data_IF_424305749641
#
_entry.id   IF_424305749641
#
_cell.length_a   1.000
_cell.length_b   1.000
_cell.length_c   1.000
_cell.angle_alpha   90.00
_cell.angle_beta   90.00
_cell.angle_gamma   90.00
#
_symmetry.space_group_name_H-M   'P 1'
#
loop_
_entity.id
_entity.type
_entity.pdbx_description
1 polymer ?
#
# COMPACT_ATOMS: atom_id res chain seq x y z
N UNK A 1 4.97 5.12 10.95
CA UNK A 1 5.79 3.93 9.65
C UNK A 1 6.71 4.86 9.51
N UNK A 2 7.91 4.34 8.67
CA UNK A 2 9.07 4.79 8.43
C UNK A 2 9.06 4.28 6.86
N UNK A 3 9.87 4.24 5.95
CA UNK A 3 10.57 3.70 5.02
C UNK A 3 11.35 2.66 5.24
N UNK A 4 11.73 2.42 6.41
CA UNK A 4 12.30 1.17 6.71
C UNK A 4 11.31 -0.03 6.81
N UNK A 5 10.22 0.55 8.20
CA UNK A 5 9.06 -0.21 8.12
C UNK A 5 7.93 -0.64 6.91
N UNK A 6 8.07 0.03 6.14
CA UNK A 6 7.10 0.30 4.90
C UNK A 6 8.02 -1.09 3.70
N UNK A 7 9.89 -1.17 4.09
CA UNK A 7 9.88 -2.21 3.40
C UNK A 7 10.40 -3.37 4.38
N UNK A 8 9.86 -3.77 5.54
CA UNK A 8 9.91 -4.16 6.54
C UNK A 8 8.81 -5.13 6.32
N UNK A 9 7.80 -4.59 6.01
CA UNK A 9 6.14 -4.84 5.20
C UNK A 9 6.07 -5.46 4.02
N UNK A 10 6.79 -5.02 2.85
CA UNK A 10 6.89 -5.46 1.44
C UNK A 10 7.89 -7.34 1.81
N UNK A 11 8.99 -7.37 2.66
CA UNK A 11 9.80 -8.39 2.96
C UNK A 11 8.83 -9.36 3.66
N UNK A 12 7.95 -9.02 4.40
CA UNK A 12 7.54 -9.82 4.98
C UNK A 12 6.38 -10.63 4.19
N UNK A 13 5.72 -10.20 3.42
CA UNK A 13 4.70 -10.37 2.31
C UNK A 13 5.31 -11.29 1.17
N UNK A 14 6.56 -11.27 0.76
CA UNK A 14 7.61 -11.46 -0.26
C UNK A 14 7.13 -10.55 -1.69
N UNK A 15 6.54 -9.36 -1.58
CA UNK A 15 6.07 -8.65 -2.32
C UNK A 15 7.54 -8.24 -3.19
N UNK A 16 7.14 -7.74 -4.77
CA UNK A 16 8.19 -7.16 -5.66
C UNK A 16 7.63 -5.30 -5.25
N UNK A 17 7.93 -4.88 -5.79
CA UNK A 17 8.02 -3.51 -5.68
C UNK A 17 6.40 -2.76 -6.65
N UNK A 18 5.99 -3.98 -7.42
CA UNK A 18 5.25 -3.86 -8.90
C UNK A 18 3.86 -4.05 -8.17
N UNK A 19 3.96 -5.32 -7.27
CA UNK A 19 3.23 -6.22 -6.05
C UNK A 19 2.91 -5.39 -4.69
N UNK A 20 3.35 -4.83 -4.67
CA UNK A 20 3.16 -3.42 -3.14
C UNK A 20 2.58 -2.69 -3.79
N UNK A 21 2.72 -2.06 -4.53
CA UNK A 21 2.02 -0.77 -5.61
C UNK A 21 0.75 -0.99 -5.71
N UNK A 22 0.21 -2.18 -6.35
CA UNK A 22 -0.64 -2.86 -7.37
C UNK A 22 -1.34 -3.04 -5.80
N UNK A 23 -1.62 -3.86 -4.86
CA UNK A 23 -1.81 -4.22 -3.27
C UNK A 23 -2.93 -2.79 -2.41
N UNK A 24 -1.94 -1.54 -2.76
CA UNK A 24 -2.25 -0.29 -1.95
C UNK A 24 -2.89 0.47 -2.54
N UNK A 25 -2.69 0.39 -4.31
CA UNK A 25 -3.60 0.68 -5.22
C UNK A 25 -2.81 2.11 -5.85
N UNK A 26 -1.76 1.78 -5.93
CA UNK A 26 -0.52 2.93 -6.48
C UNK A 26 0.07 2.26 -7.18
N UNK A 27 0.75 3.98 -8.36
CA UNK A 27 1.66 3.55 -9.37
C UNK A 27 3.20 3.04 -8.25
N UNK A 28 3.87 2.29 -9.37
CA UNK A 28 4.90 1.79 -8.93
C UNK A 28 6.48 3.04 -8.67
N UNK A 29 6.12 3.88 -9.64
CA UNK A 29 7.03 5.01 -9.12
C UNK A 29 6.82 5.73 -7.93
N UNK A 30 5.08 6.15 -7.48
CA UNK A 30 4.88 6.59 -6.47
C UNK A 30 5.21 5.16 -5.19
N UNK A 31 5.19 4.24 -5.28
CA UNK A 31 5.46 3.50 -4.09
C UNK A 31 7.37 3.25 -3.56
N UNK A 32 8.32 3.67 -5.19
CA UNK A 32 9.18 3.74 -4.89
C UNK A 32 9.73 5.55 -4.23
N UNK A 33 9.37 6.14 -4.42
CA UNK A 33 9.44 7.41 -3.80
C UNK A 33 9.10 7.69 -2.50
N UNK A 34 8.13 6.72 -1.72
CA UNK A 34 7.23 6.41 -0.35
C UNK A 34 9.07 5.94 0.39
N UNK A 35 9.53 4.68 -0.42
CA UNK A 35 10.89 4.15 0.08
C UNK A 35 12.16 4.89 0.23
N UNK A 36 12.05 5.94 -0.86
CA UNK A 36 13.32 7.27 -0.70
C UNK A 36 12.92 8.23 0.11
N UNK A 37 11.98 8.27 0.91
CA UNK A 37 11.29 9.07 1.90
C UNK A 37 12.03 9.45 2.92
N UNK A 38 12.85 10.10 3.45
CA UNK A 38 13.13 10.74 5.24
C UNK A 38 11.71 10.95 6.27
N UNK A 39 12.07 10.35 7.30
CA UNK A 39 11.16 9.99 8.58
C UNK A 39 9.91 9.63 8.14
N UNK A 40 8.69 10.39 8.48
CA UNK A 40 7.29 9.73 8.63
C UNK A 40 6.59 9.71 7.87
N UNK A 41 6.08 8.77 7.05
CA UNK A 41 5.48 8.24 6.25
C UNK A 41 3.45 8.99 6.71
N UNK A 42 2.71 8.81 5.65
CA UNK A 42 1.39 9.05 5.87
C UNK A 42 0.81 8.39 6.90
N UNK A 43 0.09 8.66 7.49
CA UNK A 43 -0.77 7.91 8.47
C UNK A 43 -1.89 7.22 7.16
N UNK A 44 -2.16 7.57 6.17
CA UNK A 44 -3.24 6.18 5.41
C UNK A 44 -2.56 5.24 5.17
N UNK A 45 -1.01 5.50 4.74
CA UNK A 45 -0.10 4.91 4.12
C UNK A 45 0.02 3.62 5.10
N UNK A 46 0.64 3.74 6.41
CA UNK A 46 0.09 2.97 7.65
C UNK A 46 -0.92 2.10 7.71
N UNK A 47 -2.04 2.79 7.97
CA UNK A 47 -3.47 2.02 7.75
C UNK A 47 -3.43 0.96 6.80
N UNK A 48 -3.65 1.47 5.10
CA UNK A 48 -3.46 0.45 4.12
C UNK A 48 -2.67 -0.45 4.30
N UNK A 49 -1.29 -1.10 4.85
CA UNK A 49 -0.38 -1.76 4.89
C UNK A 49 -1.16 -2.58 6.23
N UNK A 50 -1.54 -1.85 7.57
CA UNK A 50 -2.21 -2.67 8.70
C UNK A 50 -3.49 -3.49 7.88
N UNK A 51 -4.60 -2.70 7.02
CA UNK A 51 -5.66 -3.33 6.30
C UNK A 51 -5.16 -4.80 5.63
N UNK A 52 -3.99 -4.79 4.92
CA UNK A 52 -3.96 -6.12 4.08
C UNK A 52 -2.79 -6.82 4.81
N UNK A 53 -2.60 -6.59 6.14
CA UNK A 53 -2.28 -7.61 7.37
C UNK A 53 -3.20 -7.90 7.68
N UNK A 54 -4.19 -7.32 7.84
CA UNK A 54 -5.14 -8.17 8.72
C UNK A 54 -6.10 -8.99 7.15
N UNK A 55 -5.89 -8.87 6.16
CA UNK A 55 -6.46 -9.85 4.65
C UNK A 55 -7.47 -8.75 3.68
N UNK A 56 -8.08 -7.82 4.43
CA UNK A 56 -8.12 -6.60 3.84
C UNK A 56 -8.12 -6.26 2.54
N UNK A 57 -8.95 -6.64 1.60
CA UNK A 57 -8.33 -6.14 0.09
C UNK A 57 -8.55 -4.62 -0.21
N UNK A 58 -8.06 -3.45 -0.81
CA UNK A 58 -8.53 -2.60 -1.22
C UNK A 58 -10.02 -2.67 -1.59
N UNK A 59 -10.84 -1.14 -1.12
CA UNK A 59 -12.15 -1.13 -1.32
C UNK A 59 -12.00 -0.77 -2.66
N UNK A 60 -12.05 -1.65 -3.86
CA UNK A 60 -12.45 -1.30 -5.05
C UNK A 60 -13.18 -0.68 -5.76
N UNK A 61 -13.33 0.70 -6.06
CA UNK A 61 -14.60 0.73 -6.79
C UNK A 61 -15.24 0.16 -7.12
N UNK A 62 -16.05 0.65 -5.85
CA UNK A 62 -17.83 -0.35 -5.97
C UNK A 62 -17.98 -0.01 -7.00
N UNK A 63 -18.85 -0.61 -8.34
CA UNK A 63 -19.26 -0.47 -9.46
C UNK A 63 -20.42 0.56 -9.19
N UNK A 64 -20.35 1.67 -9.41
CA UNK A 64 -21.69 2.70 -9.38
C UNK A 64 -22.42 2.62 -10.20
N UNK A 65 -22.55 1.60 -11.04
CA UNK A 65 -23.25 0.91 -12.19
C UNK A 65 -24.71 -0.39 -11.57
N UNK A 66 -24.60 -0.34 -10.51
CA UNK A 66 -25.60 -0.97 -10.29
C UNK A 66 -26.36 -0.36 -8.80
N UNK A 67 -26.76 0.86 -9.64
CA UNK A 67 -28.30 1.51 -9.25
C UNK A 67 -29.26 1.61 -10.04
N UNK A 68 -29.77 0.47 -10.14
CA UNK A 68 -31.12 -0.10 -11.01
C UNK A 68 -31.98 1.01 -11.27
#
# INVERSE_FOLDING_TARGET
MTAGDLRAWQARHGYTYNTAAESLGMGRTTFAEYLKREGKLPRWLALACAAIDAGLQPAGETDQRSVA
#
